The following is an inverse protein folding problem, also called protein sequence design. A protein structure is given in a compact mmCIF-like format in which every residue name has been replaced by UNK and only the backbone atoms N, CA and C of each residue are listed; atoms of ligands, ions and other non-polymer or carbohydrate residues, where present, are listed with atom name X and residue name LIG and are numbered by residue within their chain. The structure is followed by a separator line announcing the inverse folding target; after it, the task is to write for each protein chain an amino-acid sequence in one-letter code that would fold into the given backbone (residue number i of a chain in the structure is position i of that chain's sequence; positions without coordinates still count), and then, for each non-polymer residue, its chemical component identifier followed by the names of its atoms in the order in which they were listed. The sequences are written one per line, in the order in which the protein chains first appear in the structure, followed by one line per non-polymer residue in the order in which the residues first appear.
data_IF_270262824050
#
_entry.id   IF_270262824050
#
_cell.length_a   1.000
_cell.length_b   1.000
_cell.length_c   1.000
_cell.angle_alpha   90.00
_cell.angle_beta   90.00
_cell.angle_gamma   90.00
#
_symmetry.space_group_name_H-M   'P 1'
#
loop_
_entity.id
_entity.type
_entity.pdbx_description
1 polymer ?
#
# COMPACT_ATOMS: atom_id res chain seq x y z
N UNK A 1 -9.77 -1.18 10.74
CA UNK A 1 -8.77 -1.36 9.45
C UNK A 1 -8.51 -0.06 8.86
N UNK A 2 -9.65 0.67 8.51
CA UNK A 2 -9.21 2.18 7.72
C UNK A 2 -8.59 3.47 8.73
N UNK A 3 -9.16 3.34 9.82
CA UNK A 3 -8.60 4.12 10.58
C UNK A 3 -7.25 3.88 10.94
N UNK A 4 -6.92 2.85 11.84
CA UNK A 4 -5.69 2.26 12.19
C UNK A 4 -4.90 2.13 11.04
N UNK A 5 -5.27 1.74 10.00
CA UNK A 5 -3.66 1.67 9.11
C UNK A 5 -3.81 2.12 7.49
N UNK A 6 -4.58 2.05 6.88
CA UNK A 6 -5.52 2.28 5.51
C UNK A 6 -5.11 3.80 5.69
N UNK A 7 -5.87 4.73 6.43
CA UNK A 7 -5.15 6.07 6.98
C UNK A 7 -3.86 6.60 6.47
N UNK A 8 -3.07 5.92 7.25
CA UNK A 8 -2.01 5.67 7.77
C UNK A 8 -0.85 5.55 5.99
N UNK A 9 -1.44 4.97 5.39
CA UNK A 9 -1.03 3.94 4.30
C UNK A 9 -0.73 3.02 4.34
N UNK A 10 -1.13 2.50 5.56
CA UNK A 10 -0.31 0.64 6.05
C UNK A 10 -1.08 -0.13 5.16
N UNK A 11 -0.87 -1.06 4.42
CA UNK A 11 -1.30 -2.48 3.67
C UNK A 11 -0.47 -3.27 3.82
N UNK A 12 -1.34 -4.19 3.21
CA UNK A 12 -0.24 -5.71 2.04
C UNK A 12 0.83 -5.45 1.77
N UNK A 13 1.85 -5.97 1.75
CA UNK A 13 2.81 -5.67 1.01
C UNK A 13 4.03 -7.19 1.34
N UNK A 14 3.56 -7.69 -0.01
CA UNK A 14 3.68 -9.31 -0.25
C UNK A 14 4.89 -9.41 -1.27
N UNK A 15 5.46 -10.39 -1.12
CA UNK A 15 6.43 -10.58 -2.19
C UNK A 15 7.08 -12.02 -2.18
N UNK A 16 7.60 -12.74 -3.88
CA UNK A 16 7.83 -13.52 -4.12
C UNK A 16 8.98 -14.18 -4.52
N UNK A 17 9.73 -15.09 -3.97
CA UNK A 17 11.21 -15.17 -4.48
C UNK A 17 11.01 -15.87 -5.83
N UNK A 18 11.54 -15.74 -7.16
CA UNK A 18 11.57 -16.29 -8.07
C UNK A 18 12.46 -17.31 -8.37
N UNK A 19 13.23 -17.56 -7.75
CA UNK A 19 14.24 -18.07 -7.74
C UNK A 19 14.04 -19.76 -7.29
N UNK A 20 12.85 -19.69 -6.22
CA UNK A 20 12.11 -20.91 -5.82
C UNK A 20 12.91 -21.43 -4.62
N UNK A 21 13.98 -20.61 -4.21
CA UNK A 21 14.66 -20.94 -2.72
C UNK A 21 14.81 -20.41 -1.22
N UNK A 22 14.75 -21.14 -0.66
CA UNK A 22 14.31 -20.73 0.68
C UNK A 22 15.36 -19.51 1.37
N UNK A 23 16.41 -19.98 0.80
CA UNK A 23 18.13 -18.66 1.48
C UNK A 23 17.51 -17.81 0.88
N UNK A 24 16.40 -17.22 -0.44
CA UNK A 24 16.56 -15.99 -0.86
C UNK A 24 15.09 -15.34 0.17
N UNK A 25 14.59 -15.86 0.55
CA UNK A 25 13.30 -15.87 1.65
C UNK A 25 13.63 -15.58 3.21
N UNK A 26 14.92 -15.93 3.37
CA UNK A 26 15.11 -15.58 4.70
C UNK A 26 15.92 -14.44 4.42
N UNK A 27 16.82 -14.51 3.26
CA UNK A 27 17.73 -13.10 3.01
C UNK A 27 16.67 -11.68 2.72
N UNK A 28 15.51 -11.94 2.26
CA UNK A 28 14.21 -10.75 2.11
C UNK A 28 13.87 -10.49 3.20
N UNK A 29 13.04 -11.28 3.85
CA UNK A 29 12.87 -11.53 5.57
C UNK A 29 13.74 -10.41 6.04
N UNK A 30 14.93 -10.91 6.37
CA UNK A 30 16.14 -10.11 6.95
C UNK A 30 16.50 -8.63 6.42
N UNK A 31 16.19 -8.42 5.05
CA UNK A 31 16.40 -6.70 4.51
C UNK A 31 14.92 -6.21 5.23
N UNK A 32 14.39 -6.70 4.55
CA UNK A 32 12.72 -6.13 5.00
C UNK A 32 12.76 -6.04 6.17
N UNK A 33 13.27 -6.95 7.65
CA UNK A 33 13.18 -6.23 8.94
C UNK A 33 14.29 -5.33 9.39
N UNK A 34 15.47 -5.07 8.60
CA UNK A 34 16.37 -3.86 8.81
C UNK A 34 15.59 -2.76 8.16
N UNK A 35 14.81 -2.51 7.36
CA UNK A 35 13.92 -1.36 6.84
C UNK A 35 12.91 -0.96 7.57
N UNK A 36 12.46 -1.50 8.49
CA UNK A 36 11.30 -1.31 9.36
C UNK A 36 12.07 -0.77 10.81
N UNK A 37 11.88 0.36 11.56
CA UNK A 37 12.05 1.44 12.71
C UNK A 37 10.70 0.71 13.68
N UNK A 38 10.70 -0.15 14.10
CA UNK A 38 10.19 -0.60 15.12
C UNK A 38 9.50 0.56 16.77
N UNK A 39 10.59 1.44 16.58
CA UNK A 39 10.40 2.35 17.56
C UNK A 39 9.85 3.59 17.10
N UNK A 40 9.35 3.86 15.70
CA UNK A 40 8.44 4.87 15.13
C UNK A 40 7.05 5.37 15.24
N UNK A 41 6.62 3.95 14.57
CA UNK A 41 5.10 4.02 15.63
C UNK A 41 4.43 2.16 15.69
N UNK A 42 3.19 2.02 16.51
CA UNK A 42 2.64 0.88 16.87
C UNK A 42 2.66 -0.21 15.63
N UNK A 43 2.68 0.20 14.36
CA UNK A 43 2.00 -0.52 13.55
C UNK A 43 3.08 -0.95 12.41
N UNK A 44 4.68 -0.11 12.59
CA UNK A 44 5.72 -0.59 12.28
C UNK A 44 6.66 -1.54 13.54
N UNK A 45 6.25 -1.47 14.85
CA UNK A 45 6.53 -2.75 15.81
C UNK A 45 6.23 -4.02 15.24
N UNK A 46 4.65 -4.08 15.32
CA UNK A 46 3.88 -5.48 15.30
C UNK A 46 4.33 -5.57 13.73
N UNK A 47 4.88 -4.94 12.67
CA UNK A 47 5.25 -5.95 11.38
C UNK A 47 6.58 -6.55 11.81
N UNK A 48 7.03 -5.13 12.93
CA UNK A 48 8.69 -6.03 12.74
C UNK A 48 9.29 -7.24 13.44
N UNK A 49 8.26 -7.39 14.80
CA UNK A 49 7.70 -8.83 15.53
C UNK A 49 7.01 -9.99 14.60
N UNK A 50 6.00 -9.19 13.93
CA UNK A 50 5.56 -10.64 12.70
C UNK A 50 7.07 -11.21 12.05
N UNK A 51 7.59 -10.24 10.97
CA UNK A 51 8.64 -10.66 9.97
C UNK A 51 9.84 -11.34 10.69
N UNK A 52 9.80 -10.94 12.00
CA UNK A 52 11.34 -11.56 12.99
C UNK A 52 10.45 -13.29 13.25
N UNK A 53 9.50 -13.45 14.07
CA UNK A 53 9.01 -14.48 14.04
C UNK A 53 8.46 -15.74 12.54
N UNK A 54 8.15 -14.75 11.56
CA UNK A 54 7.96 -15.79 10.72
C UNK A 54 8.05 -16.80 9.98
N UNK A 55 9.78 -16.89 10.06
CA UNK A 55 10.21 -18.46 9.72
C UNK A 55 9.72 -19.42 10.44
N UNK A 56 9.39 -19.20 12.31
CA UNK A 56 9.30 -19.81 13.10
C UNK A 56 8.22 -20.75 12.81
N UNK A 57 7.05 -19.95 12.23
CA UNK A 57 5.57 -20.48 11.70
C UNK A 57 5.50 -21.38 11.11
N UNK A 58 6.76 -21.48 10.36
CA UNK A 58 6.55 -22.11 8.94
C UNK A 58 4.97 -22.60 8.11
N UNK A 59 4.87 -21.17 7.76
CA UNK A 59 3.84 -20.91 6.66
C UNK A 59 4.03 -20.64 5.21
N UNK A 60 5.02 -21.33 5.14
CA UNK A 60 5.20 -21.09 3.32
C UNK A 60 4.41 -22.40 2.63
N UNK A 61 3.62 -22.25 1.97
CA UNK A 61 3.02 -23.63 1.43
C UNK A 61 3.41 -23.30 -0.37
N UNK A 62 3.94 -23.75 -0.93
CA UNK A 62 4.42 -23.59 -2.41
C UNK A 62 5.12 -23.15 -3.18
N UNK A 63 5.17 -21.65 -3.50
CA UNK A 63 6.14 -20.63 -3.32
C UNK A 63 6.57 -19.95 -2.47
N UNK A 64 8.05 -19.82 -2.92
CA UNK A 64 9.10 -18.82 -1.19
C UNK A 64 8.22 -17.44 -1.42
N UNK A 65 7.30 -17.11 -0.55
CA UNK A 65 6.68 -15.55 -0.56
C UNK A 65 6.27 -15.21 0.96
N UNK A 66 6.32 -14.08 1.41
CA UNK A 66 6.49 -13.39 2.51
C UNK A 66 5.45 -12.52 2.39
N UNK A 67 4.55 -11.77 3.21
CA UNK A 67 3.95 -10.71 3.42
C UNK A 67 4.00 -10.23 5.07
N UNK A 68 3.86 -8.94 4.75
CA UNK A 68 3.70 -7.64 6.08
C UNK A 68 3.16 -6.83 5.58
N UNK A 69 2.60 -5.58 6.48
CA UNK A 69 2.45 -4.18 6.16
C UNK A 69 3.24 -3.27 6.47
N UNK A 70 2.52 -2.14 5.64
CA UNK A 70 3.90 -0.99 5.50
C UNK A 70 3.30 0.21 4.65
N UNK A 71 3.44 1.02 5.64
CA UNK A 71 3.16 2.58 4.21
C UNK A 71 3.80 3.22 3.60
N UNK A 72 3.79 4.11 3.02
CA UNK A 72 4.18 4.37 1.43
C UNK A 72 6.05 4.27 1.59
N UNK A 73 6.45 5.06 2.48
CA UNK A 73 7.95 5.04 2.77
C UNK A 73 8.34 3.93 2.72
N UNK A 74 7.87 2.80 4.06
CA UNK A 74 8.18 1.48 4.32
C UNK A 74 8.37 0.57 3.33
N UNK A 75 7.03 0.94 2.21
CA UNK A 75 7.11 -0.19 1.13
C UNK A 75 8.10 0.00 0.10
N UNK A 76 8.30 1.18 0.10
CA UNK A 76 9.66 2.00 -1.15
C UNK A 76 10.92 1.41 -0.76
N UNK A 77 11.22 1.21 0.75
CA UNK A 77 12.33 1.11 1.11
C UNK A 77 12.74 -0.12 1.04
N UNK A 78 11.53 -0.71 1.33
CA UNK A 78 12.06 -2.65 1.39
C UNK A 78 11.93 -3.00 -0.11
N UNK A 79 10.95 -2.18 -1.32
CA UNK A 79 11.07 -2.32 -2.40
C UNK A 79 13.01 -2.04 -3.15
N UNK A 80 13.01 -1.13 -2.78
CA UNK A 80 14.61 -0.49 -3.00
C UNK A 80 15.63 -1.24 -2.91
N UNK A 81 15.62 -2.10 -1.61
CA UNK A 81 16.72 -2.71 -1.18
C UNK A 81 16.71 -4.14 -1.96
N UNK A 82 15.63 -4.47 -2.19
CA UNK A 82 15.07 -6.17 -2.91
C UNK A 82 15.98 -5.86 -3.85
N UNK A 83 15.32 -4.76 -4.56
CA UNK A 83 15.90 -5.09 -6.36
C UNK A 83 17.51 -4.55 -6.36
N UNK A 84 17.83 -4.02 -5.45
CA UNK A 84 19.74 -3.85 -4.72
C UNK A 84 20.08 -5.45 -4.91
N UNK A 85 19.68 -6.05 -3.77
CA UNK A 85 20.51 -7.77 -3.47
C UNK A 85 19.81 -8.52 -4.72
N UNK A 86 19.04 -8.33 -5.50
CA UNK A 86 18.85 -8.74 -7.00
C UNK A 86 20.23 -8.19 -8.03
N UNK A 87 20.41 -6.99 -7.92
CA UNK A 87 21.33 -6.49 -8.64
C UNK A 87 22.88 -6.86 -8.01
N UNK A 88 23.40 -6.90 -6.72
CA UNK A 88 24.57 -7.89 -6.32
C UNK A 88 24.36 -8.50 -6.54
N UNK A 89 23.21 -9.65 -6.83
CA UNK A 89 22.90 -11.45 -7.34
C UNK A 89 22.87 -12.09 -5.69
N UNK A 90 22.77 -11.66 -4.13
CA UNK A 90 22.68 -12.17 -3.31
C UNK A 90 21.76 -13.08 -3.35
N UNK A 91 20.57 -12.08 -4.06
CA UNK A 91 19.19 -13.18 -4.16
C UNK A 91 18.92 -13.62 -5.68
N UNK A 92 18.25 -13.97 -6.29
CA UNK A 92 16.99 -13.77 -7.47
C UNK A 92 16.01 -13.10 -7.58
N UNK A 93 16.04 -12.70 -8.63
CA UNK A 93 14.43 -11.96 -9.16
C UNK A 93 13.41 -12.07 -7.90
N UNK A 94 12.53 -11.19 -7.34
CA UNK A 94 11.72 -11.04 -6.76
C UNK A 94 10.19 -10.40 -7.36
N UNK A 95 9.13 -11.10 -6.84
CA UNK A 95 7.65 -10.38 -7.84
C UNK A 95 7.43 -9.76 -6.57
N UNK A 96 7.22 -8.72 -6.67
CA UNK A 96 6.32 -7.47 -5.37
C UNK A 96 4.87 -8.12 -5.82
N UNK A 97 4.02 -7.58 -5.10
CA UNK A 97 2.38 -7.47 -4.94
C UNK A 97 2.01 -7.33 -3.79
N UNK A 98 0.38 -7.10 -3.69
CA UNK A 98 -0.01 -7.02 -2.90
C UNK A 98 -1.77 -7.66 -2.46
N UNK A 99 -2.44 -7.82 -1.74
CA UNK A 99 -4.01 -8.01 -1.61
C UNK A 99 -4.60 -7.34 -2.17
N UNK A 100 -5.91 -7.16 -2.57
CA UNK A 100 -6.77 -6.06 -3.42
C UNK A 100 -6.98 -5.21 -1.84
N UNK A 101 -7.02 -6.07 -0.18
CA UNK A 101 -7.53 -5.53 0.66
C UNK A 101 -6.31 -4.21 1.21
N UNK A 102 -6.39 -2.86 0.58
CA UNK A 102 -5.33 -2.04 0.53
C UNK A 102 -6.22 -0.82 0.52
N UNK A 103 -5.21 0.13 1.29
CA UNK A 103 -5.44 1.22 1.07
C UNK A 103 -6.12 2.35 -0.18
N UNK A 104 -5.88 1.95 -1.35
CA UNK A 104 -6.34 2.57 -2.28
C UNK A 104 -6.91 1.34 -3.35
N UNK A 105 -6.52 0.01 -3.81
CA UNK A 105 -6.87 -0.65 -4.17
C UNK A 105 -8.06 -1.06 -4.37
N UNK A 106 -9.16 -1.11 -3.37
CA UNK A 106 -10.41 -1.13 -3.14
C UNK A 106 -11.08 -0.18 -3.00
N UNK A 107 -12.65 0.10 -3.70
CA UNK A 107 -13.95 0.53 -3.45
C UNK A 107 -14.88 -0.15 -2.81
N UNK A 108 -15.19 -0.69 -1.45
CA UNK A 108 -16.10 -1.38 -0.97
C UNK A 108 -16.64 -1.37 0.11
N UNK A 109 -17.99 -0.90 -0.33
CA UNK A 109 -19.01 -0.13 0.99
C UNK A 109 -19.23 -1.11 2.14
N UNK A 110 -18.88 -1.83 1.75
CA UNK A 110 -19.42 -3.19 3.31
C UNK A 110 -17.71 -3.31 3.96
N UNK A 111 -16.68 -3.14 3.75
CA UNK A 111 -15.28 -3.42 4.02
C UNK A 111 -14.27 -2.46 4.20
N UNK A 112 -13.67 -2.17 2.59
CA UNK A 112 -12.44 -1.48 2.41
C UNK A 112 -12.71 0.39 2.88
N UNK A 113 -13.70 0.85 2.25
CA UNK A 113 -14.75 1.86 2.42
C UNK A 113 -15.65 2.47 3.06
N UNK A 114 -15.96 1.20 3.97
CA UNK A 114 -16.67 1.51 4.98
C UNK A 114 -17.19 2.18 5.99
N UNK A 115 -15.61 2.96 6.25
CA UNK A 115 -15.53 4.38 7.38
C UNK A 115 -15.60 5.41 6.38
N UNK A 116 -15.85 5.32 5.10
CA UNK A 116 -15.76 6.85 4.41
C UNK A 116 -17.30 7.27 4.55
N UNK A 117 -17.30 8.07 5.00
CA UNK A 117 -18.43 9.16 5.35
C UNK A 117 -18.99 10.15 4.63
N UNK A 118 -18.36 10.72 3.69
CA UNK A 118 -18.75 11.66 3.08
C UNK A 118 -20.00 11.09 1.88
N UNK A 119 -20.03 9.97 1.51
CA UNK A 119 -21.27 9.50 0.73
C UNK A 119 -20.52 8.37 -0.27
N UNK A 120 -19.48 8.89 -0.44
CA UNK A 120 -18.39 8.47 -1.98
C UNK A 120 -18.24 7.26 -1.43
N UNK A 121 -18.48 6.63 -0.10
CA UNK A 121 -17.99 5.31 -0.12
C UNK A 121 -18.29 3.76 -0.89
N UNK A 122 -19.58 4.05 -2.25
CA UNK A 122 -20.46 3.61 -3.03
C UNK A 122 -20.12 3.54 -4.52
N UNK A 123 -18.59 4.67 -4.59
CA UNK A 123 -18.01 4.89 -5.72
C UNK A 123 -17.38 4.03 -5.67
N UNK A 124 -16.39 3.94 -7.14
CA UNK A 124 -15.63 3.13 -8.17
C UNK A 124 -14.05 3.44 -8.19
N UNK A 125 -14.25 5.12 -8.33
CA UNK A 125 -13.02 5.78 -8.70
C UNK A 125 -11.35 5.46 -8.47
N UNK A 126 -11.60 5.67 -7.25
CA UNK A 126 -9.92 5.25 -6.27
C UNK A 126 -9.41 4.01 -6.76
N UNK A 127 -9.97 2.95 -6.55
CA UNK A 127 -9.45 1.68 -7.46
C UNK A 127 -9.59 1.42 -8.54
N UNK A 128 -10.04 2.05 -9.91
CA UNK A 128 -10.11 2.43 -11.25
C UNK A 128 -8.79 3.23 -11.21
N UNK A 129 -8.79 4.50 -10.68
CA UNK A 129 -7.30 5.52 -10.97
C UNK A 129 -6.20 4.06 -10.08
N UNK A 130 -6.38 3.67 -8.95
CA UNK A 130 -5.04 2.93 -8.45
C UNK A 130 -4.85 1.85 -9.79
N UNK A 131 -5.51 1.20 -10.17
CA UNK A 131 -5.17 0.67 -11.77
C UNK A 131 -4.98 1.39 -12.64
N UNK A 132 -5.17 2.27 -13.09
CA UNK A 132 -4.54 2.81 -14.18
C UNK A 132 -3.72 3.65 -14.04
N UNK A 133 -3.43 4.22 -12.85
CA UNK A 133 -1.96 4.79 -12.47
C UNK A 133 -0.86 3.86 -12.17
N UNK A 134 -1.01 3.13 -11.68
CA UNK A 134 -0.15 1.77 -11.62
C UNK A 134 0.12 1.05 -12.84
N UNK A 135 -0.70 0.76 -13.92
CA UNK A 135 -0.18 0.43 -15.45
C UNK A 135 0.65 1.43 -16.11
N UNK A 136 0.14 2.77 -16.23
CA UNK A 136 0.79 3.66 -16.68
C UNK A 136 2.49 4.17 -15.87
N UNK A 137 2.24 3.83 -14.67
CA UNK A 137 3.61 4.16 -13.85
C UNK A 137 4.86 2.71 -14.18
N UNK A 138 4.38 1.62 -14.64
CA UNK A 138 5.08 0.86 -15.11
C UNK A 138 4.96 -0.58 -14.07
N UNK A 139 4.09 -0.57 -13.48
CA UNK A 139 3.68 -1.92 -13.05
C UNK A 139 4.37 -2.91 -13.90
N UNK A 140 4.28 -4.30 -13.90
CA UNK A 140 4.72 -5.64 -14.41
C UNK A 140 3.28 -5.83 -15.05
N UNK A 141 2.64 -6.20 -13.13
CA UNK A 141 0.77 -6.26 -13.88
C UNK A 141 0.31 -5.84 -13.17
N UNK A 142 -0.92 -5.55 -13.97
CA UNK A 142 -1.73 -4.94 -13.16
C UNK A 142 -3.67 -5.12 -13.16
N UNK A 143 -3.98 -4.95 -12.60
CA UNK A 143 -5.19 -6.44 -12.19
C UNK A 143 -6.70 -5.64 -11.74
N UNK A 144 -7.74 -5.45 -12.65
CA UNK A 144 -9.06 -5.00 -11.65
C UNK A 144 -9.94 -5.63 -11.52
N UNK A 145 -10.39 -6.26 -10.98
CA UNK A 145 -11.77 -7.06 -10.27
C UNK A 145 -13.01 -6.58 -10.14
N UNK A 146 -14.24 -7.92 -10.31
CA UNK A 146 -15.63 -7.24 -9.57
C UNK A 146 -15.69 -8.17 -8.70
N UNK A 147 -15.78 -7.77 -7.23
CA UNK A 147 -16.77 -8.37 -6.33
C UNK A 147 -15.68 -8.89 -5.46
N UNK A 148 -14.23 -8.61 -5.11
CA UNK A 148 -13.53 -9.59 -4.56
C UNK A 148 -13.73 -8.82 -3.19
N UNK A 149 -13.78 -10.47 -2.06
CA UNK A 149 -13.79 -10.21 -0.71
C UNK A 149 -15.67 -10.10 -0.51
N UNK A 150 -16.32 -9.12 -1.01
CA UNK A 150 -17.90 -9.03 -0.55
C UNK A 150 -18.94 -9.34 -1.95
N UNK A 151 -18.16 -10.09 -2.70
CA UNK A 151 -19.07 -10.86 -3.77
C UNK A 151 -19.46 -9.78 -4.60
N UNK A 152 -19.73 -10.39 -6.50
CA UNK A 152 -20.20 -9.50 -7.36
C UNK A 152 -20.83 -8.87 -7.13
N UNK A 153 -20.50 -7.43 -8.15
CA UNK A 153 -21.12 -6.77 -7.68
C UNK A 153 -21.12 -5.34 -6.58
N UNK A 154 -20.50 -5.85 -5.72
CA UNK A 154 -20.54 -5.18 -4.20
C UNK A 154 -19.25 -4.56 -3.85
N UNK A 155 -18.08 -4.88 -4.92
CA UNK A 155 -16.90 -4.39 -4.88
C UNK A 155 -16.40 -4.19 -6.18
N UNK A 156 -15.39 -3.09 -6.21
CA UNK A 156 -14.57 -2.84 -7.17
C UNK A 156 -13.36 -3.02 -6.65
N UNK A 157 -11.78 -3.88 -7.47
CA UNK A 157 -11.12 -4.24 -6.39
C UNK A 157 -9.74 -4.33 -7.03
N UNK A 158 -8.84 -3.89 -6.92
CA UNK A 158 -7.86 -3.89 -7.93
C UNK A 158 -6.02 -4.47 -7.15
N UNK A 159 -5.15 -4.61 -7.93
CA UNK A 159 -3.81 -5.08 -7.67
C UNK A 159 -3.16 -4.80 -8.33
N UNK A 160 -1.15 -5.49 -7.96
CA UNK A 160 -0.15 -5.12 -9.19
C UNK A 160 0.49 -6.52 -8.99
N UNK A 161 1.36 -6.58 -9.70
CA UNK A 161 2.94 -7.63 -10.02
C UNK A 161 4.12 -6.24 -10.04
N UNK A 162 5.08 -6.27 -9.57
CA UNK A 162 6.30 -5.42 -10.00
C UNK A 162 7.45 -6.60 -9.56
N UNK A 163 8.18 -6.89 -11.40
CA UNK A 163 8.97 -7.96 -11.13
C UNK A 163 10.50 -7.04 -10.59
N UNK A 164 11.07 -7.28 -9.70
CA UNK A 164 12.39 -6.59 -9.52
C UNK A 164 13.49 -7.51 -9.89
N UNK A 165 14.15 -6.61 -10.94
CA UNK A 165 15.07 -7.48 -12.21
C UNK A 165 16.33 -6.59 -11.62
N UNK A 166 16.63 -6.00 -10.30
CA UNK A 166 17.84 -5.53 -10.39
C UNK A 166 18.19 -4.54 -11.18
N UNK A 167 17.33 -4.03 -12.15
CA UNK A 167 17.95 -2.70 -12.98
C UNK A 167 17.67 -1.47 -12.39
N UNK A 168 18.47 -0.70 -12.67
CA UNK A 168 18.23 0.49 -12.54
C UNK A 168 16.42 1.73 -12.63
N UNK A 169 16.08 0.93 -14.16
CA UNK A 169 15.03 1.40 -14.29
C UNK A 169 13.73 1.21 -13.73
N UNK A 170 13.86 -0.23 -12.93
CA UNK A 170 12.91 -0.57 -11.82
C UNK A 170 12.91 0.17 -10.45
N UNK A 171 14.24 0.61 -10.36
CA UNK A 171 14.10 1.90 -9.21
C UNK A 171 13.60 3.05 -9.63
N UNK A 172 13.15 3.55 -10.38
CA UNK A 172 12.67 4.60 -11.08
C UNK A 172 11.09 4.57 -10.78
N UNK A 173 10.69 3.01 -11.39
CA UNK A 173 9.07 2.73 -11.32
C UNK A 173 8.70 2.57 -10.08
N UNK A 174 9.91 1.54 -8.85
CA UNK A 174 9.73 1.80 -7.58
C UNK A 174 9.15 3.27 -7.19
N UNK A 175 9.88 4.47 -7.37
CA UNK A 175 10.06 5.45 -6.66
C UNK A 175 9.20 6.36 -7.13
N UNK A 176 7.97 5.75 -8.03
CA UNK A 176 6.83 6.47 -8.81
C UNK A 176 5.43 5.66 -8.64
N UNK A 177 5.75 4.80 -8.86
CA UNK A 177 4.64 3.49 -8.90
C UNK A 177 4.25 2.98 -7.55
N UNK A 178 4.66 2.75 -6.65
CA UNK A 178 4.38 2.57 -5.17
C UNK A 178 4.14 3.98 -4.35
N UNK A 179 4.33 4.69 -4.59
CA UNK A 179 3.85 6.33 -3.87
C UNK A 179 2.44 6.39 -4.66
N UNK A 180 2.24 6.08 -5.70
CA UNK A 180 0.72 6.47 -6.34
C UNK A 180 0.02 5.41 -5.30
N UNK A 181 0.28 3.81 -5.60
CA UNK A 181 -0.34 2.98 -4.84
C UNK A 181 -0.77 2.94 -4.01
N UNK A 182 0.11 3.75 -3.00
CA UNK A 182 -0.43 3.87 -1.26
C UNK A 182 -1.05 5.31 -1.44
N UNK A 183 -0.40 6.67 -1.81
CA UNK A 183 -0.61 7.50 -1.34
C UNK A 183 -2.07 8.35 -2.54
N UNK A 184 -2.34 7.56 -3.26
CA UNK A 184 -4.04 7.86 -4.12
C UNK A 184 -5.02 7.35 -3.24
N UNK A 185 -5.04 6.68 -3.28
CA UNK A 185 -5.89 6.22 -1.01
C UNK A 185 -5.91 7.05 -0.38
N UNK A 186 -4.89 7.30 0.22
CA UNK A 186 -4.82 8.28 1.28
C UNK A 186 -5.62 9.38 0.96
N UNK A 187 -4.88 10.07 0.08
CA UNK A 187 -5.90 11.17 -0.63
C UNK A 187 -7.12 11.03 -0.80
N UNK A 188 -7.33 10.11 -1.10
CA UNK A 188 -9.04 9.97 -1.46
C UNK A 188 -9.67 9.88 0.18
N UNK A 189 -9.28 8.94 1.49
CA UNK A 189 -9.71 8.82 2.54
C UNK A 189 -9.68 10.23 3.16
N UNK A 190 -8.40 11.33 3.53
CA UNK A 190 -8.54 12.21 3.61
C UNK A 190 -9.11 13.82 2.59
N UNK A 191 -9.69 13.10 1.47
CA UNK A 191 -10.96 14.13 0.91
C UNK A 191 -12.27 14.29 1.79
N UNK A 192 -12.07 12.55 2.06
CA UNK A 192 -13.39 12.12 2.11
C UNK A 192 -13.84 12.15 4.23
N UNK A 193 -12.61 13.38 4.89
CA UNK A 193 -12.66 13.57 5.87
C UNK A 193 -12.19 12.72 6.82
N UNK A 194 -11.70 11.86 6.69
CA UNK A 194 -10.89 10.62 7.76
C UNK A 194 -9.69 11.70 7.96
N UNK A 195 -9.21 11.57 9.80
CA UNK A 195 -8.44 12.59 9.86
C UNK A 195 -7.04 11.98 10.45
N UNK A 196 -6.96 11.01 10.12
CA UNK A 196 -5.23 10.53 10.12
C UNK A 196 -5.02 10.03 8.62
N UNK A 197 -6.29 9.84 7.91
CA UNK A 197 -5.54 10.40 5.99
C UNK A 197 -5.50 12.14 5.57
N UNK A 198 -5.83 12.85 6.50
CA UNK A 198 -5.64 14.34 6.32
C UNK A 198 -3.92 14.36 6.83
N UNK A 199 -3.61 14.30 8.14
CA UNK A 199 -2.62 14.19 8.68
C UNK A 199 -1.08 13.59 7.81
N UNK A 200 -1.79 12.12 7.33
CA UNK A 200 -0.67 11.87 6.16
C UNK A 200 -0.64 12.07 4.99
N UNK A 201 -2.00 12.76 4.41
CA UNK A 201 -1.68 13.73 2.99
C UNK A 201 -0.77 14.99 3.54
N UNK A 202 -1.41 15.58 4.76
CA UNK A 202 -0.22 17.18 4.86
C UNK A 202 0.97 17.25 4.80
N UNK A 203 1.65 15.87 5.45
CA UNK A 203 2.98 15.40 6.27
C UNK A 203 3.40 14.96 4.16
N UNK A 204 3.03 14.36 3.49
CA UNK A 204 3.34 13.88 2.08
C UNK A 204 3.10 15.16 1.40
N UNK A 205 2.31 16.40 1.83
CA UNK A 205 2.44 17.54 0.75
C UNK A 205 4.03 18.68 1.07
N UNK A 206 4.19 18.56 2.41
CA UNK A 206 4.96 18.78 3.15
C UNK A 206 6.63 18.38 2.53
N UNK A 207 6.95 16.87 2.18
CA UNK A 207 7.82 16.35 1.61
C UNK A 207 8.00 16.43 0.35
N UNK A 208 6.78 16.18 -0.47
CA UNK A 208 6.91 16.07 -1.89
C UNK A 208 6.65 18.01 -2.37
N UNK A 209 6.17 18.78 -2.23
CA UNK A 209 5.46 20.25 -1.99
C UNK A 209 5.96 20.52 -3.64
N UNK A 210 7.15 20.28 -3.99
CA UNK A 210 7.65 20.73 -5.59
C UNK A 210 6.95 19.78 -6.77
N UNK A 211 7.30 18.68 -6.39
CA UNK A 211 6.93 17.21 -7.54
C UNK A 211 5.07 17.14 -7.24
N UNK A 212 4.51 17.04 -6.09
CA UNK A 212 3.33 16.72 -5.97
C UNK A 212 3.05 17.08 -5.08
N UNK A 213 0.81 17.75 -4.99
CA UNK A 213 0.16 18.18 -4.14
C UNK A 213 -1.02 17.39 -4.14
N UNK A 214 -1.62 17.12 -3.00
CA UNK A 214 -2.69 16.64 -2.48
C UNK A 214 -3.99 17.57 -2.26
N UNK A 215 -4.85 17.83 -2.75
CA UNK A 215 -6.12 18.96 -2.33
C UNK A 215 -6.49 18.10 -1.15
N UNK A 216 -6.33 19.20 0.14
CA UNK A 216 -6.69 19.02 1.63
C UNK A 216 -8.54 19.32 1.49
N UNK A 217 -9.21 19.18 2.15
CA UNK A 217 -10.62 19.67 2.02
C UNK A 217 -10.50 20.56 3.65
N UNK A 218 -11.64 21.85 3.18
CA UNK A 218 -12.19 22.36 4.37
C UNK A 218 -13.30 21.89 4.90
N UNK A 219 -13.08 21.45 5.94
CA UNK A 219 -14.10 20.75 6.55
C UNK A 219 -15.05 22.56 7.50
N UNK A 220 -16.48 22.33 7.27
CA UNK A 220 -16.90 23.19 7.68
C UNK A 220 -17.36 22.71 9.30
N UNK A 221 -17.73 23.30 10.09
CA UNK A 221 -17.70 22.99 11.79
C UNK A 221 -19.92 22.45 11.86
N UNK A 222 -20.14 21.74 12.93
CA UNK A 222 -21.07 21.76 12.99
C UNK A 222 -21.96 22.37 13.56
N UNK A 223 -21.60 23.80 14.26
CA UNK A 223 -22.57 24.90 14.38
C UNK A 223 -22.98 25.81 13.16
N UNK A 224 -21.72 25.95 12.39
CA UNK A 224 -22.22 26.50 11.02
C UNK A 224 -23.36 26.01 10.14
N UNK A 225 -23.52 24.47 10.30
CA UNK A 225 -24.36 23.37 9.56
C UNK A 225 -25.61 23.69 10.45
N UNK A 226 -25.58 23.48 11.73
CA UNK A 226 -27.23 23.65 12.57
C UNK A 226 -27.23 24.90 12.34
N UNK A 227 -26.78 25.94 12.04
CA UNK A 227 -27.20 27.46 11.93
C UNK A 227 -27.82 27.60 10.55
N UNK A 228 -27.52 26.95 9.40
CA UNK A 228 -27.75 26.91 8.24
C UNK A 228 -28.84 26.10 7.61
N UNK A 229 -29.07 24.90 8.39
CA UNK A 229 -30.26 23.69 7.90
C UNK A 229 -31.01 24.06 8.70
N UNK A 230 -31.24 24.08 9.87
CA UNK A 230 -32.81 24.59 10.54
C UNK A 230 -33.49 25.71 9.49
#
# INVERSE_FOLDING_TARGET
MGPLLFDYGYGPFRWVCLSGKHEDLVKTDRAAMECIDPARCWQDRDNYVWIRDAEQNRLVVGTEARILYQDEEGRRRIALRFNELVRSGEIGPVMLGRDHHDVSGTDSPFRETANIRDGSNVMADMATQCFAGNAARGMTLCALHNGGGVGIGKAINGGFGLLLDGSARVDEIIESAISWDVIGGVARRGWAGNEHALETAARYNEREGVRAHITLPHLASDELLDKILD
#
